data_IF_725989864663
#
_entry.id   IF_725989864663
#
_cell.length_a   1.000
_cell.length_b   1.000
_cell.length_c   1.000
_cell.angle_alpha   90.00
_cell.angle_beta   90.00
_cell.angle_gamma   90.00
#
_symmetry.space_group_name_H-M   'P 1'
#
loop_
_entity.id
_entity.type
_entity.pdbx_description
1 polymer ?
#
# COMPACT_ATOMS: atom_id res chain seq x y z
N UNK A 1 2.29 -15.88 14.04
CA UNK A 1 3.43 -16.48 13.51
C UNK A 1 3.62 -15.27 13.35
N UNK A 2 5.13 -14.63 13.18
CA UNK A 2 6.00 -13.31 12.60
C UNK A 2 5.77 -14.05 11.13
N UNK A 3 5.97 -12.79 9.83
CA UNK A 3 6.17 -13.34 9.06
C UNK A 3 7.36 -13.55 8.95
N UNK A 4 8.09 -14.36 8.29
CA UNK A 4 9.68 -14.48 8.00
C UNK A 4 10.68 -13.20 7.39
N UNK A 5 10.71 -12.53 7.77
CA UNK A 5 11.78 -10.99 7.32
C UNK A 5 12.84 -11.43 7.30
N UNK A 6 13.56 -11.22 5.67
CA UNK A 6 15.22 -11.91 5.43
C UNK A 6 15.64 -10.51 6.11
N UNK A 7 16.52 -11.01 7.11
CA UNK A 7 17.33 -9.75 7.71
C UNK A 7 18.42 -9.55 7.34
N UNK A 8 18.53 -10.43 6.15
CA UNK A 8 20.00 -10.53 5.35
C UNK A 8 20.43 -9.27 4.78
N UNK A 9 21.01 -8.26 4.75
CA UNK A 9 21.09 -6.71 4.76
C UNK A 9 22.03 -6.92 3.81
N UNK A 10 21.93 -7.63 2.83
CA UNK A 10 22.50 -7.51 1.61
C UNK A 10 21.77 -6.46 0.70
N UNK A 11 22.27 -5.38 0.75
CA UNK A 11 21.57 -3.97 0.12
C UNK A 11 21.12 -4.08 -1.40
N UNK A 12 20.51 -5.06 -2.14
CA UNK A 12 20.43 -5.48 -3.36
C UNK A 12 18.91 -4.37 -3.15
N UNK A 13 19.15 -3.42 -3.45
CA UNK A 13 17.84 -2.49 -4.38
C UNK A 13 16.61 -3.15 -5.16
N UNK A 14 15.96 -4.05 -4.78
CA UNK A 14 14.94 -4.28 -5.42
C UNK A 14 13.67 -3.07 -5.79
N UNK A 15 13.38 -3.23 -7.11
CA UNK A 15 12.88 -2.21 -7.91
C UNK A 15 11.02 -2.27 -7.88
N UNK A 16 9.78 -2.09 -7.00
CA UNK A 16 8.75 -2.31 -6.89
C UNK A 16 8.27 -2.17 -8.66
N UNK A 17 8.79 -1.16 -8.93
CA UNK A 17 7.95 -0.98 -10.37
C UNK A 17 8.98 -1.38 -11.78
N UNK A 18 9.97 -2.60 -11.43
CA UNK A 18 10.32 -3.04 -12.43
C UNK A 18 9.68 -4.42 -11.96
N UNK A 19 9.14 -4.86 -10.74
CA UNK A 19 8.81 -6.28 -10.19
C UNK A 19 7.47 -6.66 -10.80
N UNK A 20 6.13 -5.18 -10.35
CA UNK A 20 4.92 -5.32 -11.06
C UNK A 20 4.88 -5.71 -12.85
N UNK A 21 5.63 -5.28 -13.39
CA UNK A 21 6.11 -5.42 -14.99
C UNK A 21 6.23 -6.79 -15.19
N UNK A 22 7.16 -7.26 -14.41
CA UNK A 22 7.58 -8.63 -14.30
C UNK A 22 6.79 -9.74 -14.03
N UNK A 23 5.94 -9.32 -13.12
CA UNK A 23 4.58 -10.46 -12.93
C UNK A 23 3.62 -10.17 -13.55
N UNK A 24 3.09 -8.95 -13.88
CA UNK A 24 2.30 -8.91 -15.10
C UNK A 24 2.50 -9.77 -16.34
N UNK A 25 3.69 -9.96 -16.87
CA UNK A 25 4.83 -10.61 -17.76
C UNK A 25 4.45 -12.20 -17.35
N UNK A 26 4.44 -12.59 -16.30
CA UNK A 26 4.79 -14.05 -16.15
C UNK A 26 3.31 -14.38 -16.02
N UNK A 27 2.16 -13.43 -15.46
CA UNK A 27 0.60 -14.00 -15.45
C UNK A 27 0.21 -14.04 -16.82
N UNK A 28 0.73 -13.51 -17.64
CA UNK A 28 0.32 -13.13 -19.32
C UNK A 28 1.17 -15.05 -19.41
N UNK A 29 2.15 -15.38 -19.72
CA UNK A 29 2.93 -16.10 -20.11
C UNK A 29 2.26 -17.28 -19.05
N UNK A 30 1.51 -17.51 -17.98
CA UNK A 30 0.61 -18.36 -17.17
C UNK A 30 -0.20 -18.75 -17.59
N UNK A 31 -1.00 -17.76 -18.95
CA UNK A 31 -2.20 -17.94 -19.82
C UNK A 31 -3.54 -17.38 -18.79
N UNK A 32 -2.82 -16.24 -17.51
CA UNK A 32 -4.03 -15.42 -16.95
C UNK A 32 -4.55 -14.31 -17.91
N UNK A 33 -6.05 -14.25 -17.73
CA UNK A 33 -7.02 -13.17 -18.36
C UNK A 33 -6.70 -11.90 -17.56
N UNK A 34 -6.07 -10.85 -18.36
CA UNK A 34 -6.50 -9.25 -18.00
C UNK A 34 -6.13 -8.51 -19.03
N UNK A 35 -6.25 -7.35 -19.32
CA UNK A 35 -6.05 -6.29 -19.90
C UNK A 35 -4.78 -5.27 -19.51
N UNK A 36 -4.47 -4.80 -19.64
CA UNK A 36 -3.23 -3.93 -19.19
C UNK A 36 -3.21 -2.27 -19.55
N UNK A 37 -3.53 -1.32 -19.20
CA UNK A 37 -3.71 0.00 -19.84
C UNK A 37 -2.65 1.20 -19.29
N UNK A 38 -2.43 2.26 -20.33
CA UNK A 38 -0.92 2.77 -19.42
C UNK A 38 -1.05 4.24 -20.45
N UNK A 39 -0.92 5.43 -19.82
CA UNK A 39 -0.60 6.57 -20.28
C UNK A 39 0.79 7.44 -21.04
N UNK A 40 1.65 6.36 -21.97
CA UNK A 40 2.84 6.82 -22.57
C UNK A 40 3.94 6.55 -21.53
N UNK A 41 3.76 5.60 -20.45
CA UNK A 41 4.54 5.91 -19.52
C UNK A 41 5.30 4.32 -19.26
N UNK A 42 5.36 3.78 -19.93
CA UNK A 42 6.27 2.44 -20.05
C UNK A 42 6.93 2.32 -21.07
N UNK A 43 8.14 2.65 -20.52
CA UNK A 43 9.25 2.08 -21.48
C UNK A 43 8.89 0.55 -22.11
N UNK A 44 10.04 0.83 -23.45
CA UNK A 44 10.14 -0.53 -24.23
C UNK A 44 11.31 -1.68 -23.29
N UNK A 45 12.23 -0.56 -22.63
CA UNK A 45 12.95 -1.00 -22.19
C UNK A 45 12.64 -1.95 -20.39
N UNK A 46 11.52 -1.53 -20.15
CA UNK A 46 11.16 -1.77 -18.45
C UNK A 46 10.84 -3.87 -19.23
N UNK A 47 10.28 -3.85 -17.60
CA UNK A 47 9.84 -5.56 -17.54
C UNK A 47 7.85 -4.89 -18.04
N UNK A 48 7.47 -4.06 -17.43
CA UNK A 48 6.11 -4.15 -18.60
C UNK A 48 6.29 -3.86 -20.06
N UNK A 49 7.57 -3.22 -20.52
CA UNK A 49 7.81 -2.77 -22.00
C UNK A 49 7.83 -4.73 -22.76
N UNK A 50 8.19 -5.96 -21.96
CA UNK A 50 7.77 -6.94 -22.38
C UNK A 50 6.58 -7.88 -23.01
N UNK A 51 5.81 -7.14 -21.90
CA UNK A 51 4.30 -7.70 -21.99
C UNK A 51 3.68 -7.38 -23.18
N UNK A 52 3.99 -5.65 -23.28
CA UNK A 52 3.91 -4.68 -24.86
C UNK A 52 4.29 -5.36 -25.73
N UNK A 53 5.62 -5.68 -25.72
CA UNK A 53 6.30 -6.74 -27.05
C UNK A 53 5.39 -8.01 -27.26
N UNK A 54 5.41 -8.83 -26.04
CA UNK A 54 4.68 -9.90 -26.72
C UNK A 54 2.84 -10.79 -26.66
N UNK A 55 2.53 -9.95 -26.04
CA UNK A 55 1.35 -9.89 -25.70
C UNK A 55 0.84 -8.17 -26.13
N UNK A 56 0.38 -8.06 -27.51
CA UNK A 56 0.07 -6.53 -27.83
C UNK A 56 -1.11 -6.63 -27.76
N UNK A 57 -2.18 -7.57 -28.20
CA UNK A 57 -3.68 -7.82 -28.54
C UNK A 57 -4.27 -7.04 -26.96
N UNK A 58 -3.51 -7.28 -25.76
CA UNK A 58 -4.42 -7.25 -24.33
C UNK A 58 -3.38 -5.62 -23.93
N UNK A 59 -2.70 -5.26 -24.44
CA UNK A 59 -2.21 -4.00 -24.07
C UNK A 59 -2.37 -2.64 -24.72
N UNK A 60 -2.90 -1.20 -24.07
CA UNK A 60 -3.64 -0.31 -24.57
C UNK A 60 -2.98 0.87 -24.13
N UNK A 61 -2.41 1.90 -24.95
CA UNK A 61 -1.56 2.87 -24.75
C UNK A 61 -2.98 4.36 -24.85
N UNK A 62 -3.16 5.17 -24.11
CA UNK A 62 -4.48 6.26 -24.24
C UNK A 62 -3.25 7.58 -24.76
N UNK A 63 -2.04 7.22 -24.27
CA UNK A 63 -1.38 8.55 -24.38
C UNK A 63 -1.31 9.36 -23.05
N UNK A 64 -1.06 10.65 -22.95
CA UNK A 64 -0.80 11.26 -21.95
C UNK A 64 -2.28 12.00 -21.80
N UNK A 65 -3.28 11.03 -21.35
CA UNK A 65 -4.60 11.46 -20.79
C UNK A 65 -5.33 10.16 -20.10
N UNK A 66 -4.81 10.52 -18.97
CA UNK A 66 -5.19 9.71 -17.70
C UNK A 66 -6.57 9.83 -17.52
N UNK A 67 -7.54 10.37 -17.11
CA UNK A 67 -9.31 10.51 -17.33
C UNK A 67 -9.63 9.72 -17.99
N UNK A 68 -9.06 9.85 -19.35
CA UNK A 68 -9.39 8.95 -20.76
C UNK A 68 -8.79 7.82 -20.65
N UNK A 69 -7.82 7.12 -19.83
CA UNK A 69 -7.71 5.87 -19.97
C UNK A 69 -7.94 5.70 -18.59
N UNK A 70 -8.18 5.80 -17.04
CA UNK A 70 -9.29 5.79 -16.39
C UNK A 70 -10.67 5.28 -16.50
N UNK A 71 -11.24 6.26 -17.47
CA UNK A 71 -12.65 5.92 -18.08
C UNK A 71 -12.81 4.68 -18.89
N UNK A 72 -11.71 4.53 -19.71
CA UNK A 72 -11.85 3.10 -20.64
C UNK A 72 -11.61 1.80 -20.20
N UNK A 73 -10.78 2.28 -19.07
CA UNK A 73 -10.76 0.76 -17.89
C UNK A 73 -11.95 0.36 -17.24
N UNK A 74 -12.64 1.73 -16.98
CA UNK A 74 -13.59 0.97 -16.06
C UNK A 74 -14.57 0.55 -17.23
N UNK A 75 -14.82 1.27 -18.38
CA UNK A 75 -15.77 0.35 -19.55
C UNK A 75 -15.22 -0.96 -19.57
N UNK A 76 -14.32 -1.26 -19.84
CA UNK A 76 -13.74 -2.83 -20.16
C UNK A 76 -13.49 -3.56 -18.92
N UNK A 77 -14.03 -3.08 -17.70
CA UNK A 77 -14.01 -3.75 -16.41
C UNK A 77 -15.29 -4.33 -16.16
N UNK A 78 -16.36 -3.59 -16.65
CA UNK A 78 -17.65 -3.39 -17.18
C UNK A 78 -18.03 -4.46 -17.71
N UNK A 79 -17.24 -4.45 -18.89
CA UNK A 79 -17.34 -5.85 -19.70
C UNK A 79 -16.85 -7.26 -19.65
N UNK A 80 -16.72 -7.08 -18.60
CA UNK A 80 -16.34 -8.54 -17.59
C UNK A 80 -14.06 -9.24 -17.79
N UNK A 81 -13.40 -7.94 -17.74
CA UNK A 81 -12.33 -7.63 -17.81
C UNK A 81 -11.13 -7.53 -16.40
N UNK A 82 -10.50 -8.39 -16.11
CA UNK A 82 -10.13 -7.81 -15.18
C UNK A 82 -9.17 -6.76 -15.83
N UNK A 83 -8.61 -5.28 -15.43
CA UNK A 83 -8.09 -4.19 -15.92
C UNK A 83 -6.92 -3.93 -14.99
N UNK A 84 -5.56 -3.93 -14.81
CA UNK A 84 -4.31 -3.35 -14.41
C UNK A 84 -4.21 -2.03 -15.25
N UNK A 85 -4.14 -0.80 -14.56
CA UNK A 85 -4.16 0.54 -14.82
C UNK A 85 -3.11 1.16 -14.77
N UNK A 86 -1.60 1.47 -15.47
CA UNK A 86 -0.54 1.72 -14.49
C UNK A 86 -0.57 3.46 -14.84
N UNK A 87 -0.46 4.38 -14.13
CA UNK A 87 -0.29 5.52 -14.46
C UNK A 87 0.73 6.57 -13.27
N UNK A 88 1.65 7.47 -13.52
CA UNK A 88 2.31 7.79 -12.54
C UNK A 88 1.35 8.30 -11.27
N UNK A 89 2.17 8.17 -9.82
CA UNK A 89 1.49 8.59 -8.39
C UNK A 89 0.97 9.76 -9.01
N UNK A 90 0.94 11.44 -9.22
CA UNK A 90 0.66 12.05 -8.84
C UNK A 90 -0.22 12.60 -9.86
N UNK A 91 -0.56 11.68 -10.93
CA UNK A 91 -1.43 12.17 -11.97
C UNK A 91 -2.71 11.54 -11.64
N UNK A 92 -2.79 10.18 -11.01
CA UNK A 92 -4.04 9.20 -10.51
C UNK A 92 -5.07 10.05 -9.83
N UNK A 93 -4.35 10.78 -8.69
CA UNK A 93 -5.34 11.35 -7.89
C UNK A 93 -5.39 13.07 -7.99
N UNK A 94 -4.49 13.83 -9.16
CA UNK A 94 -5.20 15.07 -9.13
C UNK A 94 -5.52 15.26 -10.89
N UNK A 95 -5.58 14.11 -11.71
CA UNK A 95 -5.84 14.22 -12.55
C UNK A 95 -7.36 13.31 -12.98
N UNK A 96 -7.63 12.36 -12.51
CA UNK A 96 -7.92 11.71 -12.80
C UNK A 96 -8.89 11.22 -11.52
N UNK A 97 -8.94 11.75 -10.63
CA UNK A 97 -10.29 11.56 -9.58
C UNK A 97 -11.28 11.43 -9.83
N UNK A 98 -11.99 12.28 -10.55
CA UNK A 98 -12.98 12.02 -10.55
C UNK A 98 -13.64 10.86 -11.24
N UNK A 99 -12.72 10.39 -12.45
CA UNK A 99 -12.84 8.99 -12.95
C UNK A 99 -12.92 8.06 -12.09
N UNK A 100 -12.15 7.95 -11.19
CA UNK A 100 -11.54 7.24 -9.87
C UNK A 100 -12.88 6.97 -9.28
N UNK A 101 -13.81 8.14 -9.04
CA UNK A 101 -14.97 8.05 -7.82
C UNK A 101 -15.76 7.63 -8.90
N UNK A 102 -16.14 8.14 -9.59
CA UNK A 102 -17.50 7.87 -10.94
C UNK A 102 -17.59 6.51 -11.37
N UNK A 103 -16.70 6.65 -12.12
CA UNK A 103 -16.53 5.37 -13.02
C UNK A 103 -16.07 4.10 -12.64
N UNK A 104 -14.58 4.16 -11.74
CA UNK A 104 -13.98 2.71 -11.25
C UNK A 104 -15.17 2.45 -9.40
N UNK A 105 -14.98 3.61 -8.60
CA UNK A 105 -15.25 3.20 -6.93
C UNK A 105 -16.79 3.27 -7.04
N UNK A 106 -17.62 3.91 -7.83
CA UNK A 106 -19.00 4.10 -7.31
C UNK A 106 -19.19 3.09 -8.34
N UNK A 107 -18.93 2.23 -9.67
CA UNK A 107 -19.93 0.98 -9.86
C UNK A 107 -18.89 -0.01 -9.36
N UNK A 108 -17.98 0.02 -8.67
CA UNK A 108 -17.08 -1.01 -7.72
C UNK A 108 -16.68 -1.93 -8.51
N UNK A 109 -15.75 -1.77 -9.75
CA UNK A 109 -15.36 -2.26 -10.87
C UNK A 109 -14.19 -3.04 -10.58
N UNK A 110 -13.60 -4.21 -11.37
CA UNK A 110 -12.57 -5.11 -10.98
C UNK A 110 -10.95 -4.19 -11.96
N UNK A 111 -10.87 -2.75 -11.61
CA UNK A 111 -9.82 -2.28 -11.78
C UNK A 111 -8.57 -2.40 -10.92
N UNK A 112 -7.37 -2.11 -11.37
CA UNK A 112 -6.17 -2.26 -10.42
C UNK A 112 -5.56 -1.04 -10.97
N UNK A 113 -5.78 0.05 -10.61
CA UNK A 113 -4.94 1.39 -10.59
C UNK A 113 -3.42 1.02 -10.28
N UNK A 114 -2.65 0.76 -10.87
CA UNK A 114 -0.75 0.95 -10.43
C UNK A 114 -0.34 2.23 -10.57
N UNK A 115 -0.67 2.72 -9.11
CA UNK A 115 0.28 4.43 -9.18
C UNK A 115 1.55 4.59 -9.13
N UNK A 116 2.57 4.32 -9.76
CA UNK A 116 3.78 4.73 -9.80
C UNK A 116 4.36 6.07 -9.53
N UNK A 117 5.96 6.09 -9.29
CA UNK A 117 6.15 7.53 -8.56
C UNK A 117 5.61 7.94 -7.05
N UNK A 118 5.42 7.12 -6.78
CA UNK A 118 4.31 7.75 -5.19
C UNK A 118 5.38 8.58 -4.85
N UNK A 119 4.73 9.18 -3.58
CA UNK A 119 5.59 10.04 -2.56
C UNK A 119 6.55 10.81 -3.22
N UNK A 120 7.48 10.91 -2.88
CA UNK A 120 8.50 12.34 -2.44
C UNK A 120 10.20 11.55 -3.31
N UNK A 121 10.12 9.88 -3.54
CA UNK A 121 10.87 9.15 -4.48
C UNK A 121 11.83 9.70 -5.73
N UNK A 122 10.81 10.04 -6.73
CA UNK A 122 10.84 10.53 -8.18
C UNK A 122 11.86 11.73 -7.95
N UNK A 123 13.12 11.96 -8.98
CA UNK A 123 13.55 12.96 -9.26
C UNK A 123 13.23 13.82 -10.17
N UNK A 124 11.99 14.25 -10.28
CA UNK A 124 11.26 14.88 -11.22
C UNK A 124 10.32 15.79 -11.23
N UNK A 125 11.28 16.69 -9.88
CA UNK A 125 10.51 17.64 -9.13
C UNK A 125 8.88 17.64 -8.52
N UNK A 126 8.57 18.82 -8.06
CA UNK A 126 7.34 18.70 -7.38
C UNK A 126 5.84 17.99 -7.95
N UNK A 127 6.09 18.30 -9.76
CA UNK A 127 5.21 17.68 -10.53
C UNK A 127 5.29 16.30 -10.64
N UNK A 128 6.16 15.84 -10.33
CA UNK A 128 6.47 14.26 -9.95
C UNK A 128 6.14 13.75 -8.97
N UNK A 129 5.88 14.50 -8.12
CA UNK A 129 6.22 13.91 -6.42
C UNK A 129 4.62 13.94 -5.73
N UNK A 130 4.68 13.17 -4.96
CA UNK A 130 3.04 12.99 -4.59
C UNK A 130 3.13 12.68 -3.23
N UNK A 131 2.67 13.80 -2.38
CA UNK A 131 2.09 13.84 -0.92
C UNK A 131 0.50 13.96 -0.77
N UNK A 132 -0.23 13.50 -1.77
CA UNK A 132 -1.64 14.12 -1.35
C UNK A 132 -2.36 12.44 -1.79
N UNK A 133 -2.00 11.65 -2.44
CA UNK A 133 -2.23 10.66 -3.03
C UNK A 133 -3.40 9.31 -1.70
N UNK A 134 -2.31 9.58 -0.69
CA UNK A 134 -2.83 8.39 0.03
C UNK A 134 -4.48 9.26 0.89
N UNK A 135 -4.26 10.54 1.17
CA UNK A 135 -5.47 10.71 1.77
C UNK A 135 -7.13 11.30 0.60
N UNK A 136 -6.16 11.19 -1.00
CA UNK A 136 -7.63 11.35 -1.47
C UNK A 136 -8.17 10.11 -1.95
N UNK A 137 -7.47 9.14 -2.31
CA UNK A 137 -7.89 7.85 -2.25
C UNK A 137 -8.23 7.26 -1.06
N UNK A 138 -8.07 7.62 0.49
CA UNK A 138 -8.65 7.00 1.54
C UNK A 138 -10.59 7.80 1.22
N UNK A 139 -10.15 8.74 1.19
CA UNK A 139 -11.72 9.45 1.07
C UNK A 139 -12.76 8.88 0.17
N UNK A 140 -12.11 8.24 -0.74
CA UNK A 140 -13.38 7.52 -1.89
C UNK A 140 -13.70 6.41 -1.53
N UNK A 141 -15.12 6.32 -1.48
CA UNK A 141 -15.68 4.70 -0.60
C UNK A 141 -15.10 3.90 -1.90
N UNK A 142 -15.65 2.53 -1.11
CA UNK A 142 -15.31 1.34 -1.72
C UNK A 142 -13.80 1.30 -2.65
N UNK A 143 -12.62 1.96 -2.48
CA UNK A 143 -11.70 1.84 -3.29
C UNK A 143 -10.47 1.11 -2.06
N UNK A 144 -10.11 0.43 -2.44
CA UNK A 144 -9.14 -0.54 -2.00
C UNK A 144 -7.77 -0.29 -2.24
N UNK A 145 -6.95 0.21 -1.25
CA UNK A 145 -5.65 0.79 -0.69
C UNK A 145 -4.33 0.07 -0.57
N UNK A 146 -3.32 -0.37 -0.97
CA UNK A 146 -2.67 -1.00 -0.83
C UNK A 146 -1.21 -0.14 -1.38
N UNK A 147 -0.26 -0.27 0.09
CA UNK A 147 1.43 0.49 -0.08
C UNK A 147 2.45 -0.90 0.38
N UNK A 148 2.78 -1.70 -0.99
CA UNK A 148 3.68 -2.91 -0.75
C UNK A 148 4.99 -1.85 -0.26
N UNK A 149 5.95 -2.74 0.79
CA UNK A 149 6.60 -2.71 1.29
C UNK A 149 8.54 -2.37 0.12
N UNK A 150 8.03 -3.39 -0.44
CA UNK A 150 9.24 -3.59 -1.62
C UNK A 150 8.74 -4.84 -2.77
N UNK A 151 9.52 -4.94 -3.67
CA UNK A 151 9.37 -5.84 -4.77
C UNK A 151 8.58 -6.95 -4.47
N UNK A 152 9.07 -7.74 -3.64
CA UNK A 152 8.33 -9.35 -3.13
C UNK A 152 6.70 -9.11 -3.25
N UNK A 153 6.75 -7.73 -1.99
CA UNK A 153 5.50 -7.74 -1.59
C UNK A 153 4.10 -7.04 -2.79
N UNK A 154 4.79 -6.19 -3.83
CA UNK A 154 4.31 -5.82 -4.31
C UNK A 154 4.07 -7.01 -6.03
N UNK A 155 4.66 -7.99 -5.97
CA UNK A 155 4.31 -9.06 -6.67
C UNK A 155 2.89 -10.01 -6.02
N UNK A 156 3.14 -9.91 -4.89
CA UNK A 156 1.82 -10.90 -4.22
C UNK A 156 0.56 -9.90 -4.42
N UNK A 157 1.01 -8.81 -4.18
CA UNK A 157 -0.15 -7.70 -4.25
C UNK A 157 -1.26 -7.95 -5.97
N UNK A 158 0.09 -7.66 -6.61
CA UNK A 158 -0.21 -8.30 -8.65
C UNK A 158 -1.12 -9.07 -8.19
N UNK A 159 -0.32 -10.37 -7.96
CA UNK A 159 -1.00 -11.77 -8.05
C UNK A 159 -2.42 -12.33 -7.34
N UNK A 160 -2.71 -11.52 -5.71
CA UNK A 160 -3.43 -11.82 -5.29
C UNK A 160 -4.93 -10.66 -5.48
N UNK A 161 -4.53 -9.56 -6.27
CA UNK A 161 -5.30 -9.01 -6.77
C UNK A 161 -6.54 -9.15 -7.92
N UNK A 162 -5.70 -10.38 -8.73
CA UNK A 162 -6.67 -11.51 -9.89
C UNK A 162 -8.07 -11.77 -9.08
N UNK A 163 -7.86 -12.07 -8.04
CA UNK A 163 -9.33 -12.54 -7.12
C UNK A 163 -9.67 -11.82 -6.26
N UNK A 164 -9.21 -10.44 -5.85
CA UNK A 164 -9.93 -9.68 -4.89
C UNK A 164 -11.09 -8.91 -5.75
N UNK A 165 -12.37 -8.83 -5.29
CA UNK A 165 -13.45 -8.03 -5.89
C UNK A 165 -13.49 -6.67 -5.57
N UNK A 166 -13.61 -6.05 -6.56
CA UNK A 166 -14.09 -4.23 -6.51
C UNK A 166 -12.08 -3.78 -6.55
N UNK A 167 -12.74 -2.55 -6.90
CA UNK A 167 -11.55 -1.56 -7.13
C UNK A 167 -10.09 -1.75 -6.46
N UNK A 168 -9.40 -1.33 -7.18
CA UNK A 168 -7.52 -1.35 -5.98
C UNK A 168 -6.69 -0.35 -6.21
N UNK A 169 -6.15 0.39 -5.45
CA UNK A 169 -4.84 1.31 -5.83
C UNK A 169 -3.92 0.11 -5.40
N UNK A 170 -2.66 -0.12 -5.96
CA UNK A 170 -1.16 -0.10 -5.91
C UNK A 170 -1.03 1.18 -6.31
N UNK A 171 -0.12 1.35 -4.78
CA UNK A 171 0.61 2.23 -4.30
C UNK A 171 2.17 1.92 -4.66
N UNK A 172 3.15 2.25 -5.44
CA UNK A 172 4.58 2.03 -5.98
C UNK A 172 5.19 3.26 -5.36
N UNK A 173 6.16 3.10 -5.44
CA UNK A 173 7.40 3.79 -5.32
C UNK A 173 8.31 4.27 -6.32
N UNK A 174 8.86 5.06 -6.71
CA UNK A 174 10.03 5.28 -7.85
C UNK A 174 11.55 4.55 -7.35
N UNK A 175 11.67 4.81 -6.41
CA UNK A 175 12.82 4.17 -5.37
C UNK A 175 12.85 3.03 -5.33
N UNK A 176 14.12 2.32 -5.82
CA UNK A 176 14.03 0.92 -5.04
C UNK A 176 14.55 0.68 -3.70
N UNK A 177 14.05 -0.16 -2.89
CA UNK A 177 13.95 -0.13 -1.84
C UNK A 177 14.88 -1.79 -1.36
N UNK A 178 15.43 -1.77 0.09
CA UNK A 178 15.27 -3.27 0.18
C UNK A 178 14.45 -4.27 0.47
N UNK A 179 14.58 -6.06 0.09
CA UNK A 179 13.55 -6.46 0.32
C UNK A 179 13.46 -7.07 1.56
N UNK A 180 12.23 -6.60 2.28
CA UNK A 180 11.98 -7.14 3.65
C UNK A 180 11.25 -8.23 3.99
N UNK A 181 10.56 -8.82 2.54
CA UNK A 181 9.86 -10.20 2.98
C UNK A 181 10.92 -10.97 2.16
N UNK A 182 10.80 -12.30 3.09
CA UNK A 182 11.42 -13.72 1.80
C UNK A 182 10.08 -14.03 0.95
N UNK A 183 10.34 -14.72 -0.32
CA UNK A 183 9.51 -14.90 -0.70
C UNK A 183 8.40 -16.04 -0.79
N UNK A 184 8.60 -16.35 0.08
CA UNK A 184 7.37 -17.38 0.79
C UNK A 184 6.75 -16.88 2.28
N UNK A 185 5.92 -15.95 1.61
CA UNK A 185 4.84 -15.73 3.36
C UNK A 185 3.51 -15.57 3.04
N UNK A 186 2.38 -15.54 3.53
CA UNK A 186 1.56 -15.09 3.21
C UNK A 186 0.79 -13.97 3.66
N UNK A 187 0.16 -13.37 2.32
CA UNK A 187 -0.43 -12.10 2.17
C UNK A 187 -1.66 -12.39 2.27
N UNK A 188 -2.64 -11.41 3.06
CA UNK A 188 -4.29 -10.60 2.90
C UNK A 188 -4.58 -9.84 2.78
N UNK A 189 -5.04 -9.26 1.78
CA UNK A 189 -5.59 -7.85 1.45
C UNK A 189 -6.42 -7.40 3.08
N UNK A 190 -6.21 -6.47 3.50
CA UNK A 190 -6.79 -6.04 4.42
C UNK A 190 -6.37 -6.40 5.71
N UNK A 191 -5.19 -7.27 5.91
CA UNK A 191 -4.65 -7.55 6.68
C UNK A 191 -3.48 -7.59 7.52
N UNK A 192 -2.95 -6.75 8.37
CA UNK A 192 -1.73 -6.58 9.00
C UNK A 192 -0.77 -7.13 9.17
N UNK A 193 0.66 -7.20 8.95
CA UNK A 193 1.31 -8.43 9.22
C UNK A 193 2.62 -7.80 10.10
N UNK A 194 2.25 -8.49 11.43
CA UNK A 194 3.23 -8.19 12.04
C UNK A 194 4.81 -8.96 12.03
N UNK A 195 5.61 -8.22 11.35
CA UNK A 195 7.46 -8.27 10.92
C UNK A 195 7.87 -8.54 12.32
N UNK A 196 8.17 -7.90 13.47
CA UNK A 196 9.11 -7.84 14.65
C UNK A 196 7.43 -7.68 15.63
N UNK A 197 7.73 -8.75 16.82
CA UNK A 197 7.44 -8.46 17.96
C UNK A 197 7.93 -7.72 19.20
N UNK A 198 7.13 -6.77 19.88
CA UNK A 198 7.77 -5.99 20.77
C UNK A 198 7.03 -6.13 21.77
N UNK A 199 7.69 -5.49 22.99
CA UNK A 199 7.14 -5.51 24.62
C UNK A 199 7.15 -3.65 24.97
N UNK A 200 7.86 -3.18 24.59
CA UNK A 200 8.05 -1.14 24.99
C UNK A 200 6.90 -0.85 23.98
N UNK A 201 7.15 -0.79 23.02
CA UNK A 201 6.41 0.08 21.81
C UNK A 201 5.92 -0.44 20.58
N UNK A 202 5.28 0.00 19.89
CA UNK A 202 4.81 -0.71 18.34
C UNK A 202 5.20 0.58 17.37
N UNK A 203 5.76 0.12 16.02
CA UNK A 203 5.76 1.22 15.18
C UNK A 203 4.66 0.32 14.00
N UNK A 204 3.52 0.77 13.73
CA UNK A 204 2.68 0.91 12.29
C UNK A 204 3.41 1.82 11.72
N UNK A 205 4.02 1.02 10.33
CA UNK A 205 3.93 1.19 8.86
C UNK A 205 3.86 0.71 7.84
N UNK A 206 4.24 1.75 6.71
CA UNK A 206 3.33 1.30 5.62
C UNK A 206 4.51 1.36 4.12
N UNK A 207 4.62 0.45 3.18
CA UNK A 207 5.20 1.05 2.15
C UNK A 207 6.99 0.89 2.67
N UNK A 208 7.53 1.53 1.24
CA UNK A 208 8.94 1.24 1.57
C UNK A 208 9.97 1.72 2.92
N UNK A 209 8.97 2.74 3.71
CA UNK A 209 9.58 2.54 5.20
C UNK A 209 9.36 1.83 6.06
N UNK A 210 9.00 0.55 5.57
CA UNK A 210 8.83 -0.88 6.82
C UNK A 210 10.64 -1.29 6.81
N UNK A 211 11.10 -0.86 5.97
CA UNK A 211 12.90 -1.57 5.90
C UNK A 211 13.53 0.07 7.18
N UNK A 212 13.29 0.80 7.01
CA UNK A 212 13.64 2.15 8.08
C UNK A 212 13.20 1.75 9.36
N UNK A 213 12.21 1.33 9.45
CA UNK A 213 11.45 1.01 10.72
C UNK A 213 12.09 -0.37 11.10
N UNK A 214 12.53 -1.17 10.60
CA UNK A 214 12.80 -2.86 11.19
C UNK A 214 14.51 -2.28 11.66
N UNK A 215 15.51 -1.14 10.74
CA UNK A 215 16.59 -0.75 11.38
C UNK A 215 16.57 0.32 12.38
N UNK A 216 15.41 0.91 12.54
CA UNK A 216 15.20 1.84 14.06
C UNK A 216 15.12 1.22 14.92
N UNK A 217 14.43 -0.13 14.91
CA UNK A 217 13.89 -1.06 15.83
C UNK A 217 15.46 -2.22 16.59
N UNK A 218 15.90 -2.48 15.24
CA UNK A 218 17.64 -3.06 15.89
C UNK A 218 18.34 -2.36 16.64
N UNK A 219 18.13 -0.83 16.43
CA UNK A 219 19.27 0.26 16.79
C UNK A 219 18.74 -0.03 18.26
N UNK A 220 17.22 0.22 18.46
CA UNK A 220 16.79 0.77 19.65
C UNK A 220 17.22 -0.20 20.73
N UNK A 221 17.02 -1.78 19.56
CA UNK A 221 17.30 -2.52 20.82
C UNK A 221 18.95 -2.98 21.32
N UNK A 222 19.76 -2.69 20.26
CA UNK A 222 21.10 -2.34 20.59
C UNK A 222 21.96 -1.26 21.79
N UNK A 223 21.17 -0.21 21.24
CA UNK A 223 21.66 0.66 22.48
C UNK A 223 20.96 1.12 23.36
N UNK A 224 19.91 0.79 23.40
CA UNK A 224 19.42 0.93 24.68
C UNK A 224 18.30 -0.30 25.28
N UNK A 225 18.40 -1.27 24.72
CA UNK A 225 17.60 -2.87 24.95
C UNK A 225 16.05 -2.67 24.87
N UNK A 226 15.52 -1.76 24.16
CA UNK A 226 14.25 -1.65 23.97
C UNK A 226 13.85 -2.43 22.92
N UNK A 227 12.54 -3.16 23.49
CA UNK A 227 12.01 -3.99 22.28
C UNK A 227 10.55 -3.70 21.43
N UNK A 228 11.29 -2.93 20.53
CA UNK A 228 9.99 -2.81 19.52
C UNK A 228 9.32 -3.50 18.91
N UNK A 229 8.09 -3.58 18.15
CA UNK A 229 7.23 -4.16 17.49
C UNK A 229 6.89 -3.36 16.59
N UNK A 230 6.58 -3.95 15.80
CA UNK A 230 6.58 -3.74 14.37
C UNK A 230 5.73 -3.93 13.19
N UNK A 231 4.31 -3.71 12.67
CA UNK A 231 3.44 -3.74 12.29
C UNK A 231 3.43 -3.05 11.05
N UNK A 232 3.95 -3.87 9.79
CA UNK A 232 3.25 -3.64 8.44
C UNK A 232 1.59 -3.35 7.84
N UNK A 233 1.07 -2.58 8.12
CA UNK A 233 0.19 -2.20 7.45
C UNK A 233 0.11 -2.01 6.16
N UNK A 234 0.45 -2.44 5.18
CA UNK A 234 0.50 -2.95 4.23
C UNK A 234 -0.49 -2.25 3.18
N UNK A 235 -2.15 -2.69 3.45
CA UNK A 235 -3.18 -2.27 3.22
C UNK A 235 -3.60 -0.85 4.32
N UNK A 236 -4.09 -0.01 3.99
CA UNK A 236 -4.32 1.62 4.79
C UNK A 236 -5.68 1.50 4.41
N UNK A 237 -6.74 0.61 3.11
CA UNK A 237 -8.20 0.99 3.39
C UNK A 237 -8.37 -0.55 2.25
N UNK A 238 -9.30 -1.24 3.03
CA UNK A 238 -10.02 -1.06 4.64
C UNK A 238 -8.66 -1.68 5.31
N UNK A 239 -8.55 -0.76 6.96
CA UNK A 239 -7.28 -0.66 7.82
C UNK A 239 -8.03 -2.03 8.44
N UNK A 240 -7.02 -2.43 8.90
CA UNK A 240 -6.93 -3.96 10.09
C UNK A 240 -6.92 -3.09 11.36
N UNK A 241 -7.91 -2.55 11.91
CA UNK A 241 -7.71 -2.09 13.53
C UNK A 241 -7.97 -3.09 14.43
N UNK A 242 -8.41 -4.40 14.10
CA UNK A 242 -8.15 -5.04 15.15
C UNK A 242 -6.69 -5.52 15.20
N UNK A 243 -5.66 -5.72 14.34
CA UNK A 243 -4.28 -5.65 14.84
C UNK A 243 -3.96 -4.12 15.29
N UNK A 244 -4.13 -3.17 15.07
CA UNK A 244 -3.72 -1.63 16.02
C UNK A 244 -4.31 -2.18 17.30
N UNK A 245 -5.58 -2.28 17.62
CA UNK A 245 -5.98 -2.57 19.01
C UNK A 245 -5.27 -3.48 19.65
N UNK A 246 -5.09 -4.75 18.80
CA UNK A 246 -4.37 -5.60 19.77
C UNK A 246 -3.13 -5.00 20.02
N UNK A 247 -1.73 -4.54 19.35
CA UNK A 247 -0.93 -4.00 19.47
C UNK A 247 -0.67 -2.87 20.41
N UNK A 248 -1.89 -2.23 20.56
CA UNK A 248 -2.14 -1.10 21.17
C UNK A 248 -2.59 -1.14 23.17
N UNK A 249 -3.16 -2.40 23.34
CA UNK A 249 -2.96 -3.29 24.11
C UNK A 249 -1.86 -3.71 24.68
N UNK A 250 -0.88 -4.24 24.03
CA UNK A 250 0.45 -4.96 24.41
C UNK A 250 1.45 -3.52 24.88
N UNK A 251 1.18 -2.53 24.05
CA UNK A 251 2.18 -1.27 24.75
C UNK A 251 2.14 -0.84 25.91
N UNK A 252 3.56 -1.28 26.60
CA UNK A 252 3.65 -0.53 27.77
C UNK A 252 3.14 1.17 28.14
N UNK A 253 3.70 1.66 27.04
CA UNK A 253 3.93 3.04 27.55
C UNK A 253 2.18 3.70 27.82
N UNK A 254 0.97 2.79 27.05
CA UNK A 254 -0.29 3.33 26.31
C UNK A 254 -0.88 2.78 27.73
N UNK A 255 -0.32 1.52 28.46
CA UNK A 255 -0.49 0.66 29.44
C UNK A 255 -0.55 1.84 30.69
N UNK A 256 0.24 2.69 30.98
CA UNK A 256 0.95 3.42 31.90
C UNK A 256 0.22 4.90 31.81
N UNK A 257 0.13 5.15 30.90
CA UNK A 257 -0.91 6.22 30.58
C UNK A 257 -2.59 6.18 31.03
N UNK A 258 -2.79 5.07 30.99
CA UNK A 258 -4.12 4.33 31.42
C UNK A 258 -4.14 4.07 32.90
N UNK A 259 -3.53 4.88 34.03
CA UNK A 259 -3.28 4.34 35.31
C UNK A 259 -4.59 4.22 36.08
N UNK A 260 -4.52 3.93 37.59
CA UNK A 260 -5.85 3.22 37.72
C UNK A 260 -7.10 3.47 37.96
N UNK A 261 -7.16 4.63 37.26
CA UNK A 261 -8.53 5.44 37.67
C UNK A 261 -9.65 5.09 36.36
N UNK A 262 -9.28 4.27 35.58
CA UNK A 262 -10.14 3.76 34.71
C UNK A 262 -10.62 2.28 34.94
N UNK A 263 -9.88 1.56 36.13
CA UNK A 263 -10.91 0.39 36.73
C UNK A 263 -12.02 1.31 37.66
N UNK A 264 -11.97 1.92 37.90
CA UNK A 264 -13.30 2.85 38.98
C UNK A 264 -14.54 3.13 38.10
N UNK A 265 -14.71 3.51 36.49
CA UNK A 265 -15.57 4.03 35.99
C UNK A 265 -16.25 2.44 35.41
N UNK A 266 -15.97 1.80 35.53
CA UNK A 266 -16.62 -0.04 35.09
C UNK A 266 -17.56 0.05 35.73
N UNK A 267 -17.90 0.49 37.23
CA UNK A 267 -18.91 -0.06 38.26
C UNK A 267 -19.99 0.67 38.44
N UNK A 268 -20.56 1.52 37.76
CA UNK A 268 -21.47 2.12 37.13
C UNK A 268 -22.18 2.63 36.09
N UNK A 269 -23.65 1.99 35.70
CA UNK A 269 -24.88 2.13 35.17
C UNK A 269 -24.58 1.57 33.38
N UNK A 270 -25.50 0.89 33.48
CA UNK A 270 -26.03 0.39 31.93
C UNK A 270 -26.88 1.76 30.80
N UNK A 271 -26.56 0.93 29.83
CA UNK A 271 -27.14 1.34 28.64
C UNK A 271 -26.80 2.36 28.30
N UNK A 272 -25.96 2.34 27.22
CA UNK A 272 -25.79 3.16 24.99
C UNK A 272 -24.51 2.70 24.50
N UNK A 273 -25.19 2.26 23.87
CA UNK A 273 -24.25 1.47 22.57
C UNK A 273 -22.16 2.02 22.51
N UNK A 274 -21.83 1.30 21.85
CA UNK A 274 -20.55 1.76 21.86
C UNK A 274 -19.96 3.67 21.15
N UNK A 275 -19.55 4.22 21.70
CA UNK A 275 -19.03 5.46 21.41
C UNK A 275 -18.30 4.91 20.90
N UNK A 276 -17.78 5.63 19.25
CA UNK A 276 -16.84 5.52 18.16
C UNK A 276 -16.15 6.95 19.25
N UNK A 277 -14.79 6.07 19.93
CA UNK A 277 -13.69 7.23 20.23
C UNK A 277 -13.10 8.23 19.25
N UNK A 278 -13.18 8.85 18.75
CA UNK A 278 -12.35 9.83 18.22
C UNK A 278 -10.89 9.83 18.43
N UNK A 279 -10.23 8.98 17.53
CA UNK A 279 -8.83 9.09 18.10
C UNK A 279 -7.98 10.48 17.49
N UNK A 280 -8.56 11.41 18.23
CA UNK A 280 -7.46 12.68 17.71
C UNK A 280 -5.88 12.44 18.46
N UNK A 281 -4.90 11.76 17.67
CA UNK A 281 -3.69 11.80 17.81
C UNK A 281 -2.90 12.82 17.69
N UNK A 282 -2.95 13.96 18.38
CA UNK A 282 -2.13 15.34 18.30
C UNK A 282 -0.73 14.86 17.82
N UNK A 283 0.20 14.81 16.54
CA UNK A 283 1.12 14.83 16.38
C UNK A 283 1.66 16.18 16.07
N UNK A 284 3.05 16.14 16.94
CA UNK A 284 3.61 17.31 17.08
C UNK A 284 4.13 17.69 15.53
N UNK A 285 4.14 18.84 15.18
CA UNK A 285 4.25 19.71 14.16
C UNK A 285 5.68 19.52 13.66
N UNK A 286 6.17 18.70 12.56
CA UNK A 286 7.17 18.61 12.41
C UNK A 286 8.12 20.03 12.09
N UNK A 287 8.95 20.43 12.58
CA UNK A 287 9.78 21.46 12.29
C UNK A 287 10.82 21.17 11.20
N UNK A 288 10.33 22.30 10.36
CA UNK A 288 11.40 22.63 8.97
C UNK A 288 12.53 22.88 9.46
N UNK A 289 13.58 22.74 9.27
CA UNK A 289 15.04 23.14 9.81
C UNK A 289 15.10 24.15 8.68
N UNK A 290 15.26 25.29 8.63
CA UNK A 290 15.73 26.10 6.98
C UNK A 290 17.19 25.83 6.95
#
# INVERSE_FOLDING_TARGET
MAAKTTYDFDMMLSNAREAYGEELYKMACEGKDFVFTFSDNVAPSSSAGKLLKEFPERCFNFGIAEPDQVGASAGLALSGCTVFSQVFGPFLPLRAADQIHTDIAYNDVKVRLIGTHSGVTAGGGPTHNDIADLALYRAIPNLTVVVPADAAQCCKFIRASMDYEGPMIIRIDRAGSPNVYAEDYELTIGKAIETMEGTDAYIISCGSNLYECLMAAKTMKEKHGASIGILDMHTIKPLDEDAILRVAAEDRQYRHRRGPLDQRRSGRRGGRGPVRGQLQGQFPPCRHAG
#
